data_IF_063538889198
#
_entry.id   IF_063538889198
#
_cell.length_a   1.000
_cell.length_b   1.000
_cell.length_c   1.000
_cell.angle_alpha   90.00
_cell.angle_beta   90.00
_cell.angle_gamma   90.00
#
_symmetry.space_group_name_H-M   'P 1'
#
loop_
_entity.id
_entity.type
_entity.pdbx_description
1 polymer ?
#
# COMPACT_ATOMS: atom_id res chain seq x y z
N UNK A 1 -42.19 111.65 17.27
CA UNK A 1 -41.30 110.58 17.20
C UNK A 1 -41.10 110.46 15.43
N UNK A 2 -39.79 110.12 15.73
CA UNK A 2 -39.35 109.74 14.46
C UNK A 2 -40.30 108.18 13.66
N UNK A 3 -41.13 108.10 13.03
CA UNK A 3 -41.72 107.40 12.38
C UNK A 3 -41.52 106.84 11.52
N UNK A 4 -40.66 105.22 11.69
CA UNK A 4 -39.91 104.37 10.85
C UNK A 4 -40.84 103.85 9.68
N UNK A 5 -40.78 103.99 8.44
CA UNK A 5 -41.31 103.42 7.19
C UNK A 5 -40.76 102.45 6.55
N UNK A 6 -41.38 101.35 6.82
CA UNK A 6 -40.96 99.86 6.64
C UNK A 6 -41.61 99.33 4.97
N UNK A 7 -41.00 99.28 3.88
CA UNK A 7 -41.39 98.99 2.66
C UNK A 7 -40.83 97.59 2.29
N UNK A 8 -41.91 96.56 2.51
CA UNK A 8 -41.40 95.22 1.74
C UNK A 8 -41.42 95.29 0.07
N UNK A 9 -40.35 94.34 -0.46
CA UNK A 9 -39.88 94.52 -1.84
C UNK A 9 -40.81 93.03 -2.51
N UNK A 10 -40.91 93.36 -3.53
CA UNK A 10 -40.05 94.15 -4.31
C UNK A 10 -41.30 95.38 -5.16
N UNK A 11 -40.55 96.75 -4.16
CA UNK A 11 -41.45 97.60 -4.83
C UNK A 11 -40.30 98.96 -4.71
N UNK A 12 -41.11 99.96 -5.41
CA UNK A 12 -40.21 101.60 -5.58
C UNK A 12 -40.36 102.14 -4.54
N UNK A 13 -39.22 102.56 -3.88
CA UNK A 13 -39.00 103.72 -2.77
C UNK A 13 -39.25 105.10 -3.25
N UNK A 14 -39.64 106.01 -3.39
CA UNK A 14 -39.43 106.91 -3.52
C UNK A 14 -39.29 107.85 -1.92
N UNK A 15 -37.97 108.45 -1.84
CA UNK A 15 -38.48 109.06 -0.26
C UNK A 15 -38.99 110.64 0.03
N UNK A 16 -40.08 110.82 0.83
CA UNK A 16 -40.22 112.15 1.02
C UNK A 16 -39.14 113.30 1.72
N UNK A 17 -39.71 114.53 1.74
CA UNK A 17 -38.56 116.06 1.48
C UNK A 17 -37.72 115.82 2.97
N UNK A 18 -38.65 115.10 4.03
CA UNK A 18 -37.67 115.00 5.55
C UNK A 18 -37.57 113.07 5.82
N UNK A 19 -37.29 112.46 4.87
CA UNK A 19 -37.19 110.62 4.92
C UNK A 19 -35.50 110.61 4.56
N UNK A 20 -35.29 109.72 5.70
CA UNK A 20 -33.76 109.10 5.18
C UNK A 20 -33.59 107.83 5.16
N UNK A 21 -32.54 107.01 4.42
CA UNK A 21 -32.76 105.67 4.33
C UNK A 21 -31.83 105.62 5.25
N UNK A 22 -32.25 104.28 6.34
CA UNK A 22 -31.32 103.52 7.35
C UNK A 22 -30.55 102.54 6.99
N UNK A 23 -29.39 103.45 6.77
CA UNK A 23 -27.98 102.42 6.48
C UNK A 23 -27.79 101.22 7.09
N UNK A 24 -27.62 100.12 6.78
CA UNK A 24 -27.35 98.80 7.55
C UNK A 24 -25.31 98.49 7.34
N UNK A 25 -24.84 98.06 8.13
CA UNK A 25 -23.38 97.82 8.55
C UNK A 25 -23.27 96.52 9.07
N UNK A 26 -23.35 95.63 7.59
CA UNK A 26 -23.03 94.29 7.99
C UNK A 26 -21.99 93.72 7.68
N UNK A 27 -21.77 92.38 8.88
CA UNK A 27 -20.46 92.04 8.59
C UNK A 27 -20.01 91.24 7.24
N UNK A 28 -18.99 91.53 6.91
CA UNK A 28 -18.70 90.50 5.83
C UNK A 28 -17.44 90.05 5.32
N UNK A 29 -16.66 89.38 4.48
CA UNK A 29 -15.57 88.51 4.72
C UNK A 29 -15.64 87.25 4.94
N UNK A 30 -14.77 86.19 4.77
CA UNK A 30 -14.03 85.17 5.23
C UNK A 30 -12.57 85.32 6.17
N UNK A 31 -12.26 85.08 7.19
CA UNK A 31 -13.56 85.48 8.71
C UNK A 31 -13.88 86.54 8.61
N UNK A 32 -15.67 86.58 8.93
CA UNK A 32 -16.08 87.79 9.12
C UNK A 32 -15.30 88.92 9.88
N UNK A 33 -15.82 90.13 9.21
CA UNK A 33 -14.95 91.39 9.70
C UNK A 33 -16.41 92.16 9.66
N UNK A 34 -16.59 92.98 11.08
CA UNK A 34 -17.70 93.81 11.44
C UNK A 34 -17.58 95.45 10.15
N UNK A 35 -18.40 95.60 9.91
CA UNK A 35 -19.13 96.60 8.91
C UNK A 35 -18.09 97.05 7.39
N UNK A 36 -17.79 95.44 6.90
CA UNK A 36 -17.47 95.73 5.71
C UNK A 36 -18.51 95.79 4.71
N UNK A 37 -19.49 95.55 4.82
CA UNK A 37 -20.70 95.98 4.10
C UNK A 37 -21.58 96.45 4.19
N UNK A 38 -21.83 97.74 3.07
CA UNK A 38 -23.19 98.82 3.62
C UNK A 38 -23.99 98.57 2.59
N UNK A 39 -25.45 98.63 3.19
CA UNK A 39 -26.76 98.18 2.72
C UNK A 39 -28.03 98.80 2.75
N UNK A 40 -28.62 99.46 1.82
CA UNK A 40 -29.75 100.44 1.83
C UNK A 40 -30.84 99.43 2.38
N UNK A 41 -31.07 97.94 1.69
CA UNK A 41 -32.16 97.32 1.91
C UNK A 41 -31.34 95.55 2.69
N UNK A 42 -32.67 95.43 3.43
CA UNK A 42 -32.65 94.13 4.40
C UNK A 42 -33.00 93.30 3.53
N UNK A 43 -32.40 91.86 2.79
CA UNK A 43 -32.25 90.84 2.09
C UNK A 43 -33.34 89.69 3.64
N UNK A 44 -34.30 89.60 3.41
CA UNK A 44 -35.07 89.12 4.23
C UNK A 44 -34.62 87.07 3.83
N UNK A 45 -33.82 86.96 2.76
CA UNK A 45 -33.81 85.17 2.34
C UNK A 45 -34.85 84.54 1.85
N UNK A 46 -34.62 83.19 1.18
CA UNK A 46 -34.13 82.61 2.14
C UNK A 46 -32.43 82.84 1.32
N UNK A 47 -31.29 82.59 2.02
CA UNK A 47 -30.11 82.58 1.44
C UNK A 47 -29.21 82.13 2.21
N UNK A 48 -27.91 82.19 2.21
CA UNK A 48 -26.76 81.29 3.16
C UNK A 48 -25.93 82.77 3.17
N UNK A 49 -24.86 82.81 4.49
CA UNK A 49 -23.58 83.01 4.62
C UNK A 49 -22.92 82.11 5.07
N UNK A 50 -21.85 82.28 4.79
CA UNK A 50 -20.08 81.42 5.42
C UNK A 50 -19.05 81.86 6.12
N UNK A 51 -18.84 81.77 6.71
CA UNK A 51 -17.96 82.19 7.40
C UNK A 51 -16.43 81.22 8.28
N UNK A 52 -15.00 80.95 8.45
CA UNK A 52 -14.34 80.38 8.88
C UNK A 52 -13.90 81.02 10.71
N UNK A 53 -14.25 79.99 11.26
CA UNK A 53 -14.38 79.81 12.41
C UNK A 53 -13.12 79.07 13.49
N UNK A 54 -12.07 79.25 13.74
CA UNK A 54 -11.00 78.67 14.47
C UNK A 54 -11.64 78.35 15.72
N UNK A 55 -11.10 76.99 16.19
CA UNK A 55 -11.28 75.96 16.93
C UNK A 55 -9.93 75.26 17.89
N UNK A 56 -10.23 74.67 18.55
CA UNK A 56 -9.01 74.20 19.48
C UNK A 56 -10.04 72.84 20.09
N UNK A 57 -9.69 71.53 20.59
CA UNK A 57 -9.92 70.36 20.66
C UNK A 57 -9.62 70.36 21.88
N UNK A 58 -9.97 69.13 22.35
CA UNK A 58 -9.20 69.02 23.79
C UNK A 58 -8.00 68.41 24.38
N UNK A 59 -7.36 67.93 23.02
CA UNK A 59 -6.26 66.98 22.79
C UNK A 59 -5.11 68.14 22.26
N UNK A 60 -5.48 69.40 22.14
CA UNK A 60 -4.85 70.99 21.71
C UNK A 60 -4.63 70.94 19.74
N UNK A 61 -5.25 70.13 19.63
CA UNK A 61 -5.84 70.66 18.13
C UNK A 61 -6.17 71.32 17.21
N UNK A 62 -5.30 71.96 16.56
CA UNK A 62 -6.22 73.53 16.28
C UNK A 62 -6.96 73.21 14.70
N UNK A 63 -8.10 74.08 14.70
CA UNK A 63 -8.68 73.13 13.60
C UNK A 63 -9.28 74.84 12.99
N UNK A 64 -9.63 75.00 11.78
CA UNK A 64 -9.67 76.04 11.16
C UNK A 64 -11.49 75.06 10.23
N UNK A 65 -12.24 75.64 10.54
CA UNK A 65 -14.00 75.23 10.37
C UNK A 65 -14.21 76.37 9.44
N UNK A 66 -14.28 75.92 8.10
CA UNK A 66 -15.34 76.96 7.45
C UNK A 66 -16.49 76.28 7.13
N UNK A 67 -18.04 77.13 7.37
CA UNK A 67 -18.90 76.82 8.15
C UNK A 67 -20.13 77.13 6.99
N UNK A 68 -20.95 76.87 6.95
CA UNK A 68 -21.94 77.94 5.93
C UNK A 68 -23.53 77.85 6.63
N UNK A 69 -24.02 78.95 6.71
CA UNK A 69 -25.64 79.12 7.23
C UNK A 69 -26.24 79.41 6.54
N UNK A 70 -27.30 78.27 6.38
CA UNK A 70 -29.10 78.50 5.98
C UNK A 70 -29.62 79.22 6.43
N UNK A 71 -30.03 80.31 6.39
CA UNK A 71 -31.00 81.68 7.19
C UNK A 71 -32.15 82.18 5.84
N UNK A 72 -32.72 82.62 7.11
CA UNK A 72 -33.95 83.48 6.12
C UNK A 72 -35.02 84.68 7.60
N UNK A 73 -35.67 85.36 7.26
CA UNK A 73 -36.19 86.21 8.15
C UNK A 73 -37.63 86.03 8.44
N UNK A 74 -38.09 85.11 9.79
CA UNK A 74 -39.34 84.43 9.68
C UNK A 74 -40.65 86.03 10.10
N UNK A 75 -40.80 86.86 9.04
CA UNK A 75 -41.55 87.96 9.33
C UNK A 75 -42.93 88.00 8.96
N UNK A 76 -43.47 87.56 10.22
CA UNK A 76 -45.10 88.03 10.23
C UNK A 76 -45.72 88.82 10.20
N UNK A 77 -46.37 89.04 9.85
CA UNK A 77 -47.87 90.17 9.79
C UNK A 77 -48.24 90.14 11.52
N UNK A 78 -48.66 91.19 11.87
CA UNK A 78 -49.26 91.26 12.72
C UNK A 78 -50.85 91.19 12.92
N UNK A 79 -51.76 91.26 13.89
CA UNK A 79 -52.53 91.28 13.65
C UNK A 79 -53.66 92.59 12.75
N UNK A 80 -53.11 93.89 12.59
CA UNK A 80 -53.16 94.83 12.21
C UNK A 80 -52.67 94.96 10.96
N UNK A 81 -51.99 93.94 10.25
CA UNK A 81 -51.79 93.76 8.66
C UNK A 81 -49.98 94.79 8.86
N UNK A 82 -49.45 95.14 9.20
CA UNK A 82 -48.21 95.81 10.10
C UNK A 82 -47.31 95.02 9.94
N UNK A 83 -45.86 95.07 9.22
CA UNK A 83 -44.61 94.39 9.33
C UNK A 83 -43.96 94.15 10.70
N UNK A 84 -43.74 93.67 11.44
CA UNK A 84 -42.95 93.52 12.42
C UNK A 84 -41.48 94.77 12.53
N UNK A 85 -41.44 95.86 13.39
CA UNK A 85 -40.51 96.25 13.09
C UNK A 85 -38.76 95.85 13.58
N UNK A 86 -39.09 94.65 14.55
CA UNK A 86 -38.18 94.34 15.12
C UNK A 86 -37.02 93.57 14.27
N UNK A 87 -37.56 92.85 12.58
CA UNK A 87 -36.41 93.01 12.11
C UNK A 87 -34.89 93.46 12.10
N UNK A 88 -35.19 94.89 12.10
CA UNK A 88 -34.43 96.25 11.95
C UNK A 88 -33.40 96.79 13.30
N UNK A 89 -34.27 96.06 14.30
CA UNK A 89 -33.76 96.23 15.87
C UNK A 89 -31.79 95.85 16.34
N UNK A 90 -31.48 94.80 14.82
CA UNK A 90 -29.59 94.38 15.48
C UNK A 90 -29.58 95.24 13.72
N UNK A 91 -28.34 95.77 13.91
CA UNK A 91 -27.64 96.35 13.22
C UNK A 91 -26.84 95.71 12.06
N UNK A 92 -26.21 94.75 12.73
CA UNK A 92 -25.64 93.39 11.99
C UNK A 92 -25.87 92.68 12.63
N UNK A 93 -26.78 91.49 12.16
CA UNK A 93 -27.55 90.36 12.44
C UNK A 93 -26.87 89.13 11.82
N UNK A 94 -25.82 89.72 10.97
CA UNK A 94 -25.14 88.38 10.28
C UNK A 94 -23.48 88.28 10.98
N UNK A 95 -22.90 89.77 11.67
CA UNK A 95 -22.37 90.06 12.54
C UNK A 95 -22.50 88.83 13.78
N UNK A 96 -23.46 89.12 14.24
CA UNK A 96 -24.21 88.86 15.51
C UNK A 96 -24.33 87.34 15.34
N UNK A 97 -25.06 86.81 14.55
CA UNK A 97 -25.59 85.32 14.11
C UNK A 97 -23.81 84.38 14.26
N UNK A 98 -23.27 85.35 12.97
CA UNK A 98 -21.74 84.27 13.18
C UNK A 98 -20.83 83.82 14.65
N UNK A 99 -21.17 85.12 15.43
CA UNK A 99 -19.91 85.16 16.63
C UNK A 99 -21.15 84.25 17.59
N UNK A 100 -22.38 84.02 17.83
CA UNK A 100 -23.23 83.63 18.59
C UNK A 100 -22.72 81.60 17.98
N UNK A 101 -22.78 81.65 16.97
CA UNK A 101 -22.69 80.46 16.13
C UNK A 101 -21.20 79.68 16.45
N UNK A 102 -20.47 80.58 16.34
CA UNK A 102 -18.92 80.55 16.35
C UNK A 102 -18.63 80.00 18.03
N UNK A 103 -18.59 81.11 18.95
CA UNK A 103 -19.11 80.86 20.87
C UNK A 103 -19.46 79.16 20.61
N UNK A 104 -20.76 79.23 20.18
CA UNK A 104 -21.20 77.83 20.72
C UNK A 104 -20.34 76.24 20.01
N UNK A 105 -20.35 76.62 18.93
CA UNK A 105 -18.83 75.53 18.77
C UNK A 105 -17.60 75.37 18.92
N UNK A 106 -17.01 76.84 19.31
CA UNK A 106 -16.06 76.39 20.18
C UNK A 106 -15.96 75.57 21.71
N UNK A 107 -17.32 75.79 22.10
CA UNK A 107 -17.58 75.23 23.50
C UNK A 107 -17.37 73.84 23.29
N UNK A 108 -18.32 73.21 22.49
CA UNK A 108 -18.44 72.21 22.06
C UNK A 108 -17.44 71.11 21.42
N UNK A 109 -16.23 72.10 20.77
CA UNK A 109 -15.05 71.14 20.04
C UNK A 109 -14.57 71.19 21.16
N UNK A 110 -14.04 72.42 22.05
CA UNK A 110 -13.08 72.02 23.52
C UNK A 110 -13.05 70.99 24.20
N UNK A 111 -14.65 69.96 24.02
CA UNK A 111 -14.57 69.21 24.89
C UNK A 111 -14.73 67.74 24.50
N UNK A 112 -14.49 67.98 23.11
CA UNK A 112 -14.28 67.03 22.33
C UNK A 112 -12.40 66.15 21.83
N UNK A 113 -12.25 64.83 21.84
CA UNK A 113 -11.06 64.70 20.91
C UNK A 113 -10.82 65.58 19.56
N UNK A 114 -9.43 65.02 19.14
CA UNK A 114 -9.51 65.09 17.40
C UNK A 114 -10.61 64.08 16.94
N UNK A 115 -9.75 62.91 17.16
CA UNK A 115 -10.50 61.94 16.06
C UNK A 115 -12.39 61.93 16.13
N UNK A 116 -12.76 61.79 17.51
CA UNK A 116 -14.24 62.05 17.54
C UNK A 116 -14.83 63.16 16.88
N UNK A 117 -13.83 64.55 16.85
CA UNK A 117 -14.40 65.14 16.21
C UNK A 117 -14.14 64.96 14.59
N UNK A 118 -12.90 64.73 14.30
CA UNK A 118 -12.92 64.11 12.69
C UNK A 118 -14.13 63.39 12.19
N UNK A 119 -14.22 62.51 13.07
CA UNK A 119 -15.63 61.38 12.33
C UNK A 119 -17.23 62.23 12.74
N UNK A 120 -17.15 62.89 13.95
CA UNK A 120 -18.81 63.20 14.45
C UNK A 120 -18.83 64.68 13.70
N UNK A 121 -17.89 65.62 13.20
CA UNK A 121 -18.24 67.31 12.78
C UNK A 121 -19.51 67.75 12.78
N UNK A 122 -20.20 66.66 11.63
CA UNK A 122 -21.31 67.60 11.35
C UNK A 122 -22.54 67.37 12.32
N UNK A 123 -22.74 66.36 12.98
CA UNK A 123 -23.11 65.66 14.61
C UNK A 123 -22.89 66.84 15.53
N UNK A 124 -21.85 67.27 16.03
CA UNK A 124 -21.19 67.90 16.78
C UNK A 124 -21.72 69.10 17.03
N UNK A 125 -21.61 69.85 15.45
CA UNK A 125 -21.70 71.03 15.58
C UNK A 125 -22.83 71.57 15.55
N UNK A 126 -23.97 70.92 14.87
CA UNK A 126 -25.17 70.91 14.03
C UNK A 126 -26.16 70.62 15.51
N UNK A 127 -25.61 69.69 17.20
CA UNK A 127 -26.02 69.35 18.60
C UNK A 127 -25.49 70.86 18.88
N UNK A 128 -23.69 71.66 18.85
CA UNK A 128 -23.96 72.64 19.61
C UNK A 128 -24.04 73.76 19.29
N UNK A 129 -25.00 74.09 18.18
CA UNK A 129 -25.75 75.58 17.90
C UNK A 129 -27.36 75.19 18.03
N UNK A 130 -28.24 74.17 17.61
CA UNK A 130 -29.32 74.13 17.75
C UNK A 130 -29.61 73.78 19.09
N UNK A 131 -29.14 73.25 19.56
CA UNK A 131 -29.22 72.43 21.16
C UNK A 131 -29.83 71.32 20.84
N UNK A 132 -30.62 70.86 22.17
CA UNK A 132 -31.39 69.24 21.87
C UNK A 132 -32.84 69.65 22.85
N UNK A 133 -33.51 69.04 22.37
CA UNK A 133 -35.02 68.81 22.58
C UNK A 133 -35.17 68.34 23.90
N UNK A 134 -36.84 68.08 24.60
CA UNK A 134 -36.84 67.50 25.53
C UNK A 134 -37.00 66.06 25.07
N UNK A 135 -37.09 65.31 23.89
CA UNK A 135 -36.64 63.91 23.33
C UNK A 135 -35.41 63.24 23.15
N UNK A 136 -34.19 64.46 23.66
CA UNK A 136 -32.62 64.24 22.97
C UNK A 136 -32.35 64.41 21.31
N UNK A 137 -33.19 64.63 20.70
CA UNK A 137 -33.54 64.90 19.33
C UNK A 137 -32.73 66.69 19.40
N UNK A 138 -31.82 66.73 17.88
CA UNK A 138 -31.29 68.49 17.43
C UNK A 138 -32.48 68.77 16.98
N UNK A 139 -32.59 70.33 17.55
CA UNK A 139 -33.51 71.44 17.43
C UNK A 139 -33.31 71.53 15.64
N UNK A 140 -34.54 71.74 14.90
CA UNK A 140 -34.44 72.53 13.48
C UNK A 140 -34.24 73.34 12.98
N UNK A 141 -34.44 74.44 14.09
CA UNK A 141 -33.74 75.86 13.59
C UNK A 141 -33.11 76.34 15.08
N UNK A 142 -32.68 77.48 14.87
CA UNK A 142 -32.38 78.74 15.75
C UNK A 142 -32.52 80.06 15.70
N UNK A 143 -33.58 80.03 16.40
CA UNK A 143 -34.60 81.30 15.77
C UNK A 143 -33.65 83.09 17.08
N UNK A 144 -33.84 83.86 16.53
CA UNK A 144 -33.17 84.97 17.03
C UNK A 144 -34.28 85.82 17.44
N UNK A 145 -34.88 85.87 18.64
CA UNK A 145 -35.67 86.44 19.50
C UNK A 145 -35.71 87.97 19.60
N UNK A 146 -34.57 88.37 18.79
CA UNK A 146 -34.19 90.06 18.51
C UNK A 146 -34.72 90.93 17.77
N UNK A 147 -34.92 90.18 16.63
CA UNK A 147 -35.18 90.34 15.20
C UNK A 147 -35.81 89.65 14.03
N UNK A 148 -36.48 88.16 14.54
CA UNK A 148 -36.59 87.21 14.20
C UNK A 148 -35.91 86.64 12.82
N UNK A 149 -34.83 86.87 12.88
CA UNK A 149 -33.99 85.89 12.69
C UNK A 149 -34.23 84.02 12.55
N UNK A 150 -34.39 83.64 11.37
CA UNK A 150 -33.92 82.17 11.86
C UNK A 150 -32.93 81.72 10.92
N UNK A 151 -31.99 80.21 11.49
CA UNK A 151 -31.41 79.86 11.14
C UNK A 151 -31.53 78.36 10.88
N UNK A 152 -31.83 77.79 9.84
CA UNK A 152 -32.45 76.77 9.50
C UNK A 152 -31.49 75.66 9.63
N UNK A 153 -30.52 75.73 9.03
CA UNK A 153 -29.41 74.52 8.15
C UNK A 153 -27.73 75.22 8.80
N UNK A 154 -27.03 73.99 9.22
CA UNK A 154 -25.84 74.64 8.87
C UNK A 154 -24.78 73.34 8.28
N UNK A 155 -24.40 73.79 7.23
CA UNK A 155 -23.27 73.11 6.73
C UNK A 155 -21.59 73.04 7.01
N UNK A 156 -20.78 72.25 7.04
CA UNK A 156 -19.18 71.70 7.25
C UNK A 156 -18.82 72.02 5.95
N UNK A 157 -18.31 72.93 5.36
CA UNK A 157 -17.79 73.26 4.28
C UNK A 157 -16.30 72.29 4.16
N UNK A 158 -15.66 72.65 5.25
CA UNK A 158 -14.39 72.05 5.06
C UNK A 158 -13.47 71.96 7.02
N UNK A 159 -13.01 70.71 7.48
CA UNK A 159 -12.51 71.05 8.56
C UNK A 159 -11.18 70.83 8.17
N UNK A 160 -10.13 71.66 8.40
CA UNK A 160 -8.91 71.73 8.20
C UNK A 160 -7.82 71.83 9.82
N UNK A 161 -6.54 71.21 9.78
CA UNK A 161 -6.06 71.23 10.65
C UNK A 161 -5.23 72.46 10.55
N UNK A 162 -5.08 73.49 11.53
CA UNK A 162 -3.99 74.40 10.83
C UNK A 162 -2.60 74.17 11.39
N UNK A 163 -2.21 73.06 12.23
CA UNK A 163 -0.90 72.81 12.90
C UNK A 163 -0.66 71.88 11.27
N UNK A 164 0.81 72.24 10.76
CA UNK A 164 1.42 71.74 10.02
C UNK A 164 1.44 69.82 10.58
N UNK A 165 2.11 69.71 11.98
CA UNK A 165 2.34 68.62 12.43
C UNK A 165 1.11 67.78 12.62
N UNK A 166 0.30 68.24 13.19
CA UNK A 166 -1.50 67.18 12.98
C UNK A 166 -1.62 66.55 11.47
N UNK A 167 -1.45 67.91 10.13
CA UNK A 167 -1.57 67.39 9.29
C UNK A 167 -1.08 65.96 8.70
N UNK A 168 0.64 66.85 8.86
CA UNK A 168 1.26 65.37 8.59
C UNK A 168 1.33 63.95 9.29
N UNK A 169 1.10 64.29 10.58
CA UNK A 169 0.07 62.66 11.23
C UNK A 169 -0.90 62.54 10.88
N UNK A 170 -1.96 62.95 10.60
CA UNK A 170 -2.98 62.27 9.91
C UNK A 170 -2.50 61.60 8.42
N UNK A 171 -1.70 62.30 7.44
CA UNK A 171 -1.23 61.60 6.38
C UNK A 171 -0.48 60.57 6.43
N UNK A 172 0.78 60.21 7.69
CA UNK A 172 1.38 59.13 8.39
C UNK A 172 0.27 58.20 8.57
N UNK A 173 -0.85 58.68 9.68
CA UNK A 173 -1.97 57.53 9.65
C UNK A 173 -2.72 56.92 8.45
N UNK A 174 -3.00 57.85 7.69
CA UNK A 174 -3.77 57.19 6.62
C UNK A 174 -2.70 56.33 5.58
N UNK A 175 -1.57 56.22 5.59
CA UNK A 175 -0.29 55.72 5.03
C UNK A 175 -0.14 54.29 5.60
N UNK A 176 -0.09 54.42 6.89
CA UNK A 176 -0.31 52.86 7.72
C UNK A 176 -1.39 52.41 7.36
N UNK A 177 -2.57 52.75 7.05
CA UNK A 177 -4.17 52.62 7.23
C UNK A 177 -4.00 51.24 6.07
N UNK A 178 -3.50 52.42 5.53
CA UNK A 178 -3.03 51.73 3.06
C UNK A 178 -2.24 50.25 3.51
N UNK A 179 -0.80 50.51 4.02
CA UNK A 179 -0.13 49.06 4.21
C UNK A 179 -0.56 48.14 5.08
N UNK A 180 -1.41 48.67 5.87
CA UNK A 180 -2.44 47.51 7.21
C UNK A 180 -3.12 46.40 6.09
N UNK A 181 -3.94 47.39 5.15
CA UNK A 181 -5.08 46.79 4.57
C UNK A 181 -4.31 46.19 3.53
N UNK A 182 -3.38 46.31 2.77
CA UNK A 182 -2.42 45.75 1.64
C UNK A 182 -1.47 44.48 2.44
N UNK A 183 -0.71 44.53 3.55
CA UNK A 183 -0.23 43.90 4.49
C UNK A 183 -1.50 42.39 4.61
N UNK A 184 -2.63 42.55 4.97
CA UNK A 184 -3.70 41.69 5.21
C UNK A 184 -3.90 41.20 4.07
N UNK A 185 -3.82 41.46 2.93
CA UNK A 185 -4.66 41.36 1.64
C UNK A 185 -3.66 40.64 1.15
N UNK A 186 -2.66 40.42 1.32
CA UNK A 186 -1.40 39.77 1.22
C UNK A 186 -0.88 38.77 1.74
N UNK A 187 -1.48 38.30 3.01
CA UNK A 187 -1.04 37.58 3.81
C UNK A 187 -2.64 36.55 3.78
N UNK A 188 -3.83 37.07 3.98
CA UNK A 188 -5.07 36.09 2.80
C UNK A 188 -4.38 35.36 1.95
N UNK A 189 -3.76 35.54 0.80
CA UNK A 189 -3.64 35.64 -0.44
C UNK A 189 -2.46 34.46 -0.23
N UNK A 190 -1.25 34.80 0.44
CA UNK A 190 -0.42 33.76 0.77
C UNK A 190 -0.68 32.13 1.34
N UNK A 191 -1.69 32.44 2.70
CA UNK A 191 -2.35 31.48 3.17
C UNK A 191 -3.18 30.59 2.36
N UNK A 192 -3.51 31.66 1.28
CA UNK A 192 -4.89 30.93 0.53
C UNK A 192 -4.02 29.98 -0.53
N UNK A 193 -2.62 30.78 -0.86
CA UNK A 193 -1.99 29.53 -1.30
C UNK A 193 -1.39 28.32 -1.25
N UNK A 194 -0.97 28.79 0.21
CA UNK A 194 -0.54 27.43 1.00
C UNK A 194 -1.40 26.28 1.46
N UNK A 195 -2.46 26.71 1.27
CA UNK A 195 -3.77 26.03 1.70
C UNK A 195 -3.80 25.44 0.25
N UNK A 196 -3.83 25.80 -1.50
CA UNK A 196 -3.71 24.71 -2.16
C UNK A 196 -3.04 23.66 -2.12
N UNK A 197 -1.82 24.48 -1.81
CA UNK A 197 -0.40 23.70 -2.05
C UNK A 197 -0.42 22.13 -0.99
N UNK A 198 -0.90 22.48 -0.03
CA UNK A 198 -1.12 21.35 0.81
C UNK A 198 -2.31 20.18 0.37
N UNK A 199 -3.22 21.03 0.29
CA UNK A 199 -4.40 20.17 -0.66
C UNK A 199 -3.67 19.32 -2.44
N UNK A 200 -2.59 19.50 -2.64
CA UNK A 200 -2.48 19.28 -3.93
C UNK A 200 -1.31 18.04 -3.56
N UNK A 201 -0.99 18.35 -2.22
CA UNK A 201 0.21 17.32 -2.15
C UNK A 201 -0.68 16.37 -1.10
N UNK A 202 -1.69 16.58 -0.62
CA UNK A 202 -2.39 15.65 -0.21
C UNK A 202 -2.99 14.92 -0.72
N UNK A 203 -3.33 15.10 -2.05
CA UNK A 203 -4.43 14.39 -3.23
C UNK A 203 -3.05 13.44 -4.15
N UNK A 204 -1.81 14.05 -4.20
CA UNK A 204 -0.67 13.18 -4.51
C UNK A 204 -0.05 11.98 -3.72
N UNK A 205 -0.44 12.20 -2.32
CA UNK A 205 0.29 11.30 -1.61
C UNK A 205 -1.31 9.88 -1.41
N UNK A 206 -2.19 10.33 -1.56
CA UNK A 206 -3.65 9.71 -1.94
C UNK A 206 -3.37 9.00 -2.71
N UNK A 207 -3.28 9.67 -4.24
CA UNK A 207 -2.75 8.71 -5.59
C UNK A 207 -1.59 8.00 -5.59
N UNK A 208 -0.28 8.18 -4.60
CA UNK A 208 1.04 7.56 -5.05
C UNK A 208 0.06 5.93 -3.86
N UNK A 209 -0.29 6.02 -2.69
CA UNK A 209 -0.99 5.57 -1.88
C UNK A 209 -1.72 4.36 -2.72
N UNK A 210 -2.85 4.69 -3.22
CA UNK A 210 -3.64 4.17 -4.37
C UNK A 210 -2.88 3.00 -5.84
N UNK A 211 -1.90 4.01 -5.93
CA UNK A 211 -1.23 3.28 -6.82
C UNK A 211 -0.34 2.01 -6.04
N UNK A 212 0.14 2.80 -5.20
CA UNK A 212 0.89 1.33 -4.56
C UNK A 212 0.18 -0.28 -4.12
N UNK A 213 -1.24 0.08 -3.47
CA UNK A 213 -2.32 -0.83 -3.39
C UNK A 213 -2.41 -1.50 -4.10
N UNK A 214 -2.68 -1.00 -5.38
CA UNK A 214 -2.75 -1.46 -6.98
C UNK A 214 -1.96 -2.30 -7.36
N UNK A 215 -0.73 -2.19 -7.15
CA UNK A 215 0.88 -2.58 -7.56
C UNK A 215 0.87 -3.99 -6.21
N UNK A 216 0.61 -3.65 -5.11
CA UNK A 216 0.80 -4.43 -4.26
C UNK A 216 -0.36 -5.88 -4.61
N UNK A 217 -1.66 -5.61 -5.16
CA UNK A 217 -2.80 -6.60 -5.30
C UNK A 217 -2.34 -7.35 -6.45
N UNK A 218 -1.50 -6.38 -7.74
CA UNK A 218 -1.12 -6.91 -8.59
C UNK A 218 0.03 -8.18 -8.52
N UNK A 219 0.59 -7.62 -7.97
CA UNK A 219 2.13 -8.67 -7.50
C UNK A 219 1.46 -10.02 -6.11
N UNK A 220 0.52 -9.75 -5.25
CA UNK A 220 -0.32 -10.79 -4.94
C UNK A 220 -0.04 -11.84 -5.42
N UNK A 221 -1.12 -11.58 -6.61
CA UNK A 221 -2.02 -12.52 -7.76
C UNK A 221 -0.67 -13.10 -8.46
N UNK A 222 -0.10 -12.77 -8.85
CA UNK A 222 1.54 -12.73 -9.86
C UNK A 222 1.98 -13.77 -8.43
N UNK A 223 2.16 -13.60 -7.59
CA UNK A 223 3.18 -14.82 -6.39
C UNK A 223 2.14 -15.88 -6.80
N UNK A 224 1.07 -15.76 -6.58
CA UNK A 224 0.25 -17.36 -6.51
C UNK A 224 0.18 -17.94 -8.00
N UNK A 225 0.05 -17.29 -8.80
CA UNK A 225 0.46 -18.05 -10.11
C UNK A 225 1.30 -18.59 -10.47
N UNK A 226 2.43 -17.84 -9.84
CA UNK A 226 3.93 -18.03 -9.42
C UNK A 226 4.09 -19.29 -8.94
N UNK A 227 3.70 -19.42 -7.84
CA UNK A 227 3.77 -20.57 -6.51
C UNK A 227 3.32 -21.82 -7.30
N UNK A 228 1.72 -21.55 -8.35
CA UNK A 228 1.00 -22.94 -8.65
C UNK A 228 1.68 -23.03 -9.68
N UNK A 229 2.34 -22.30 -10.89
CA UNK A 229 3.43 -22.87 -11.73
C UNK A 229 4.66 -23.43 -11.25
N UNK A 230 5.27 -22.99 -10.19
CA UNK A 230 6.76 -23.64 -9.39
C UNK A 230 5.91 -24.92 -8.55
N UNK A 231 4.70 -25.12 -8.13
CA UNK A 231 3.75 -26.64 -8.17
C UNK A 231 3.51 -27.70 -9.07
N UNK A 232 3.13 -27.29 -9.86
CA UNK A 232 2.72 -27.47 -11.56
C UNK A 232 4.16 -28.81 -11.90
N UNK A 233 5.11 -27.74 -11.82
CA UNK A 233 6.74 -27.51 -12.25
C UNK A 233 7.65 -28.76 -11.69
N UNK A 234 7.30 -28.57 -10.53
CA UNK A 234 8.13 -29.48 -9.27
C UNK A 234 7.17 -30.46 -9.73
N UNK A 235 6.20 -30.71 -9.64
CA UNK A 235 5.23 -32.12 -9.77
C UNK A 235 5.12 -33.00 -11.16
N UNK A 236 5.58 -32.03 -12.35
CA UNK A 236 5.56 -32.95 -13.32
C UNK A 236 7.02 -33.30 -13.43
N UNK A 237 8.10 -32.80 -13.28
CA UNK A 237 9.43 -33.10 -12.61
C UNK A 237 9.73 -34.51 -11.81
N UNK A 238 8.46 -34.20 -11.38
CA UNK A 238 8.78 -35.80 -10.30
C UNK A 238 8.35 -36.63 -11.39
N UNK A 239 7.32 -36.53 -11.39
CA UNK A 239 6.34 -37.32 -11.87
C UNK A 239 7.12 -37.74 -13.41
N UNK A 240 7.26 -37.16 -14.23
CA UNK A 240 8.22 -37.18 -15.32
C UNK A 240 9.32 -37.98 -15.00
N UNK A 241 10.18 -38.24 -14.14
CA UNK A 241 11.37 -38.76 -13.57
C UNK A 241 11.16 -39.91 -12.76
N UNK A 242 9.56 -40.28 -12.42
CA UNK A 242 9.60 -41.23 -11.92
C UNK A 242 8.90 -42.22 -12.82
N UNK A 243 8.31 -41.80 -13.70
CA UNK A 243 7.37 -42.29 -15.06
C UNK A 243 9.00 -43.01 -15.42
N UNK A 244 9.91 -42.15 -15.95
CA UNK A 244 11.17 -42.32 -16.55
C UNK A 244 11.94 -43.57 -16.36
N UNK A 245 12.17 -43.32 -14.72
CA UNK A 245 12.71 -44.12 -14.04
C UNK A 245 11.81 -45.59 -14.11
N UNK A 246 10.55 -45.89 -14.03
CA UNK A 246 9.70 -46.80 -14.03
C UNK A 246 10.03 -47.80 -15.61
N UNK A 247 9.78 -46.75 -16.78
CA UNK A 247 10.06 -47.43 -18.11
C UNK A 247 11.42 -47.74 -17.95
N UNK A 248 12.55 -47.53 -17.52
CA UNK A 248 13.58 -47.97 -17.83
C UNK A 248 13.93 -49.24 -17.13
N UNK A 249 13.35 -49.30 -15.81
CA UNK A 249 13.30 -50.37 -14.94
C UNK A 249 12.63 -51.63 -16.02
N UNK A 250 11.51 -51.30 -16.40
CA UNK A 250 10.58 -52.56 -17.28
C UNK A 250 11.30 -52.56 -18.59
N UNK A 251 12.18 -51.60 -19.01
CA UNK A 251 12.91 -51.98 -20.19
C UNK A 251 14.21 -53.08 -20.16
N UNK A 252 14.92 -53.03 -18.73
CA UNK A 252 15.52 -53.67 -17.83
C UNK A 252 15.21 -55.34 -17.56
N UNK A 253 14.57 -55.21 -17.30
CA UNK A 253 13.80 -56.36 -16.91
C UNK A 253 13.26 -57.75 -17.48
N UNK A 254 12.66 -56.43 -18.71
CA UNK A 254 12.17 -57.43 -20.43
C UNK A 254 13.40 -58.19 -20.84
N UNK A 255 14.55 -56.77 -20.95
CA UNK A 255 16.11 -57.53 -21.46
C UNK A 255 16.24 -58.71 -20.68
N UNK A 256 16.49 -58.38 -19.06
CA UNK A 256 16.93 -59.89 -19.12
C UNK A 256 16.21 -60.98 -18.58
N UNK A 257 14.66 -60.86 -18.85
CA UNK A 257 13.65 -62.00 -18.95
C UNK A 257 14.09 -62.18 -20.39
N UNK A 258 13.99 -61.51 -21.33
CA UNK A 258 14.59 -62.24 -22.93
C UNK A 258 16.19 -62.94 -22.75
N UNK A 259 16.83 -62.17 -22.25
CA UNK A 259 18.45 -63.07 -21.70
C UNK A 259 18.23 -64.08 -21.47
N UNK A 260 17.81 -64.14 -20.63
CA UNK A 260 17.30 -65.40 -19.24
C UNK A 260 16.93 -66.64 -20.66
N UNK A 261 15.59 -66.29 -21.02
CA UNK A 261 14.90 -66.94 -21.66
C UNK A 261 15.86 -67.27 -22.98
N UNK A 262 16.84 -66.91 -23.44
CA UNK A 262 17.47 -67.66 -24.49
C UNK A 262 18.72 -68.13 -24.16
N UNK A 263 19.52 -67.93 -23.34
CA UNK A 263 20.18 -68.56 -22.11
C UNK A 263 19.38 -70.11 -21.42
N UNK A 264 18.59 -70.08 -21.33
CA UNK A 264 17.83 -71.49 -20.99
C UNK A 264 17.58 -72.06 -22.43
N UNK A 265 17.43 -71.85 -23.52
CA UNK A 265 17.27 -71.95 -24.81
C UNK A 265 18.35 -72.83 -25.52
N UNK A 266 19.46 -71.39 -24.97
CA UNK A 266 20.93 -72.23 -25.46
C UNK A 266 21.60 -73.22 -24.96
N UNK A 267 21.01 -73.25 -23.51
CA UNK A 267 21.65 -74.46 -22.28
C UNK A 267 20.65 -75.78 -22.88
N UNK A 268 19.32 -75.94 -23.11
CA UNK A 268 18.58 -76.67 -23.25
C UNK A 268 19.18 -77.18 -24.82
N UNK A 269 19.11 -76.80 -25.79
CA UNK A 269 20.14 -77.32 -27.03
C UNK A 269 21.68 -77.56 -26.78
N UNK A 270 22.04 -77.11 -25.88
CA UNK A 270 23.43 -77.86 -25.37
C UNK A 270 23.43 -79.14 -24.91
N UNK A 271 22.71 -79.30 -24.08
CA UNK A 271 22.29 -80.24 -23.60
C UNK A 271 21.98 -81.40 -24.19
N UNK A 272 20.32 -81.09 -25.19
CA UNK A 272 20.55 -82.13 -26.14
C UNK A 272 21.09 -82.87 -26.83
N UNK A 273 22.04 -81.65 -27.29
CA UNK A 273 23.42 -82.16 -28.26
C UNK A 273 24.72 -82.77 -27.24
N UNK A 274 24.90 -82.63 -26.03
CA UNK A 274 25.39 -83.55 -25.26
C UNK A 274 25.14 -85.24 -25.07
N UNK A 275 23.37 -85.10 -24.53
CA UNK A 275 22.96 -85.97 -24.59
C UNK A 275 22.79 -87.40 -25.59
N UNK A 276 22.65 -86.34 -26.51
CA UNK A 276 22.67 -86.94 -28.11
C UNK A 276 24.16 -87.44 -28.49
N UNK A 277 25.30 -86.93 -28.04
CA UNK A 277 26.51 -87.43 -28.17
C UNK A 277 27.05 -88.61 -27.49
N UNK A 278 26.95 -88.52 -25.84
CA UNK A 278 26.18 -89.49 -25.10
C UNK A 278 25.71 -91.07 -25.02
N UNK A 279 24.89 -90.67 -25.67
CA UNK A 279 23.83 -92.04 -26.20
C UNK A 279 24.84 -92.55 -27.64
N UNK A 280 25.09 -91.85 -28.43
CA UNK A 280 25.81 -92.63 -29.47
C UNK A 280 27.11 -93.21 -28.69
N UNK A 281 27.30 -92.12 -28.14
CA UNK A 281 29.27 -93.14 -27.48
C UNK A 281 28.68 -94.26 -26.62
N UNK A 282 27.46 -94.23 -25.69
CA UNK A 282 27.23 -95.28 -25.29
C UNK A 282 26.86 -96.54 -26.27
N UNK A 283 26.02 -96.31 -27.02
CA UNK A 283 25.77 -97.29 -28.31
C UNK A 283 26.89 -97.62 -28.77
N UNK A 284 28.06 -97.63 -29.24
CA UNK A 284 28.93 -98.25 -29.89
C UNK A 284 29.69 -99.00 -28.71
N UNK A 285 29.87 -98.15 -27.24
CA UNK A 285 30.79 -98.68 -26.33
C UNK A 285 29.75 -99.84 -26.06
N UNK A 286 28.69 -100.23 -26.27
CA UNK A 286 27.44 -101.30 -25.79
C UNK A 286 27.62 -102.64 -27.26
N UNK A 287 27.77 -101.93 -28.70
CA UNK A 287 28.09 -102.48 -29.92
C UNK A 287 29.48 -102.87 -29.53
N UNK A 288 30.29 -102.70 -29.07
CA UNK A 288 31.82 -103.26 -28.94
C UNK A 288 32.01 -103.74 -27.82
N UNK A 289 31.54 -104.00 -26.86
CA UNK A 289 31.10 -104.96 -25.82
C UNK A 289 30.66 -106.20 -25.98
N UNK A 290 29.57 -105.99 -26.78
CA UNK A 290 28.91 -106.99 -27.16
C UNK A 290 29.75 -107.99 -28.01
N UNK A 291 30.48 -107.29 -28.72
CA UNK A 291 31.63 -108.02 -30.24
C UNK A 291 32.53 -108.56 -29.22
N UNK A 292 33.24 -107.75 -28.43
CA UNK A 292 33.91 -108.26 -27.38
C UNK A 292 33.06 -110.06 -26.27
N UNK A 293 32.75 -109.45 -26.19
CA UNK A 293 31.62 -111.05 -25.43
C UNK A 293 31.37 -112.04 -26.67
N UNK A 294 31.02 -111.78 -27.43
CA UNK A 294 30.60 -112.48 -28.40
C UNK A 294 32.10 -113.28 -29.00
N UNK A 295 33.54 -112.36 -29.49
CA UNK A 295 34.35 -113.15 -29.31
C UNK A 295 35.03 -114.08 -28.44
N UNK A 296 34.40 -113.80 -26.91
CA UNK A 296 35.19 -114.34 -25.86
C UNK A 296 34.63 -115.69 -25.51
N UNK A 297 33.09 -115.66 -25.90
CA UNK A 297 31.85 -117.25 -25.94
C UNK A 297 32.88 -117.75 -27.29
N UNK A 298 32.66 -117.12 -28.09
CA UNK A 298 33.59 -118.12 -29.31
C UNK A 298 34.70 -118.54 -28.89
N UNK A 299 35.93 -117.90 -28.58
CA UNK A 299 37.27 -118.22 -27.91
C UNK A 299 36.92 -119.31 -27.10
N UNK A 300 36.05 -118.78 -26.00
CA UNK A 300 35.64 -120.07 -24.70
C UNK A 300 35.12 -121.36 -25.57
N UNK A 301 34.47 -121.53 -26.39
CA UNK A 301 33.72 -122.22 -26.74
C UNK A 301 35.11 -123.35 -28.02
N UNK A 302 35.89 -122.61 -28.68
CA UNK A 302 36.76 -123.37 -29.20
C UNK A 302 37.91 -124.04 -28.36
N UNK A 303 38.32 -123.03 -27.27
CA UNK A 303 39.23 -124.24 -26.29
C UNK A 303 38.37 -125.14 -25.67
N UNK A 304 37.42 -124.71 -25.53
CA UNK A 304 36.63 -126.06 -24.95
C UNK A 304 36.31 -127.36 -25.53
N UNK A 305 36.35 -127.16 -26.94
CA UNK A 305 36.31 -128.20 -27.95
C UNK A 305 37.83 -128.94 -28.29
N UNK A 306 38.96 -128.21 -28.34
CA UNK A 306 40.37 -128.09 -28.42
C UNK A 306 40.75 -128.93 -27.29
N UNK A 307 40.12 -128.60 -26.33
CA UNK A 307 40.76 -129.86 -24.86
C UNK A 307 40.05 -130.91 -24.71
N UNK A 308 38.63 -130.41 -24.67
CA UNK A 308 37.84 -131.66 -25.29
C UNK A 308 38.31 -132.81 -25.89
N UNK A 309 38.80 -132.66 -27.37
CA UNK A 309 39.35 -133.04 -28.22
C UNK A 309 40.58 -133.88 -27.90
N UNK A 310 41.93 -132.53 -27.53
CA UNK A 310 43.09 -133.53 -26.58
C UNK A 310 42.80 -134.54 -25.24
N UNK A 311 41.66 -134.03 -24.26
CA UNK A 311 41.38 -134.64 -22.90
C UNK A 311 41.21 -136.37 -24.06
N UNK A 312 39.99 -136.00 -25.07
CA UNK A 312 40.23 -137.76 -25.61
C UNK A 312 40.63 -138.40 -26.21
N UNK A 313 42.04 -137.60 -27.24
CA UNK A 313 42.91 -137.97 -27.80
C UNK A 313 44.19 -138.71 -26.65
N UNK A 314 44.00 -138.01 -25.49
CA UNK A 314 44.72 -138.65 -23.75
C UNK A 314 44.27 -140.10 -23.92
N UNK A 315 42.77 -139.79 -23.18
CA UNK A 315 41.87 -141.12 -22.99
C UNK A 315 42.34 -142.50 -23.87
N UNK A 316 42.01 -141.85 -25.28
CA UNK A 316 42.26 -142.70 -26.39
C UNK A 316 43.80 -143.71 -26.72
N UNK A 317 44.65 -142.96 -26.13
CA UNK A 317 45.97 -142.92 -26.50
C UNK A 317 46.32 -143.96 -25.28
N UNK A 318 45.59 -143.55 -23.71
CA UNK A 318 46.33 -144.77 -23.12
C UNK A 318 45.17 -145.65 -22.60
N UNK A 319 44.20 -146.24 -23.26
CA UNK A 319 43.09 -146.78 -23.61
C UNK A 319 42.58 -146.87 -22.23
N UNK A 320 41.31 -147.38 -22.53
CA UNK A 320 40.02 -147.64 -21.60
C UNK A 320 40.30 -148.55 -20.18
N UNK A 321 41.28 -149.38 -21.07
CA UNK A 321 41.50 -150.97 -19.57
C UNK A 321 42.97 -150.35 -18.74
N UNK A 322 43.61 -149.48 -19.36
CA UNK A 322 45.18 -148.65 -18.57
C UNK A 322 44.22 -147.73 -17.43
N UNK A 323 43.28 -146.86 -17.70
CA UNK A 323 42.99 -146.05 -17.13
C UNK A 323 42.02 -146.53 -15.78
N UNK A 324 41.87 -147.54 -15.99
CA UNK A 324 41.00 -148.27 -14.88
C UNK A 324 42.42 -149.42 -13.85
N UNK A 325 43.12 -149.74 -14.46
CA UNK A 325 44.53 -150.23 -13.94
C UNK A 325 44.87 -149.41 -13.18
N UNK A 326 45.17 -148.15 -13.79
CA UNK A 326 45.62 -146.90 -12.87
C UNK A 326 45.03 -146.46 -11.73
N UNK A 327 43.81 -146.35 -11.90
CA UNK A 327 42.51 -145.77 -10.59
C UNK A 327 42.53 -146.88 -9.93
N UNK A 328 42.48 -148.44 -10.21
CA UNK A 328 42.76 -149.95 -9.42
C UNK A 328 43.77 -150.02 -8.27
N UNK A 329 44.97 -149.61 -9.06
CA UNK A 329 46.60 -149.65 -8.52
C UNK A 329 46.63 -149.10 -6.85
N UNK A 330 46.02 -148.15 -6.63
CA UNK A 330 46.43 -147.43 -5.45
C UNK A 330 45.84 -148.68 -4.38
N UNK A 331 44.30 -148.86 -4.05
CA UNK A 331 44.04 -149.28 -3.59
C UNK A 331 44.58 -150.83 -3.16
N UNK A 332 45.07 -151.81 -4.35
CA UNK A 332 45.55 -153.44 -4.31
C UNK A 332 47.11 -152.76 -3.85
N UNK A 333 47.66 -151.95 -3.60
CA UNK A 333 49.33 -152.40 -3.05
C UNK A 333 49.32 -151.78 -2.02
N UNK A 334 48.23 -150.66 -1.48
CA UNK A 334 47.92 -150.51 0.29
C UNK A 334 47.49 -151.33 0.84
N UNK A 335 46.57 -152.24 0.33
CA UNK A 335 46.03 -153.42 1.27
C UNK A 335 47.21 -154.80 0.86
N UNK A 336 48.30 -154.62 0.25
CA UNK A 336 49.07 -156.01 0.40
C UNK A 336 49.80 -155.51 1.60
N UNK A 337 50.40 -154.49 1.76
CA UNK A 337 51.63 -154.17 2.72
C UNK A 337 50.92 -153.85 4.60
N UNK A 338 49.68 -153.90 4.35
CA UNK A 338 48.86 -153.79 5.58
C UNK A 338 48.43 -154.89 6.33
N UNK A 339 48.60 -156.45 5.79
CA UNK A 339 47.55 -157.51 6.35
C UNK A 339 48.19 -158.74 6.86
N UNK A 340 49.69 -159.02 6.76
CA UNK A 340 50.07 -160.18 6.41
C UNK A 340 51.52 -160.56 7.58
N UNK A 341 51.57 -159.95 8.83
CA UNK A 341 51.74 -161.24 9.86
C UNK A 341 52.26 -160.05 10.92
N UNK A 342 51.55 -160.01 11.94
CA UNK A 342 50.11 -160.61 12.63
C UNK A 342 49.29 -159.48 13.55
N UNK A 343 48.19 -159.12 12.83
CA UNK A 343 46.85 -158.92 13.13
C UNK A 343 46.48 -158.04 14.14
N UNK A 344 45.88 -156.96 13.99
CA UNK A 344 44.43 -157.02 14.33
C UNK A 344 43.72 -154.83 14.27
N UNK A 345 43.14 -154.98 13.14
CA UNK A 345 42.42 -153.54 13.73
C UNK A 345 41.97 -152.77 12.20
N UNK A 346 41.36 -153.32 11.37
CA UNK A 346 40.29 -152.79 10.38
C UNK A 346 40.57 -151.54 10.07
N UNK A 347 40.49 -152.24 8.30
CA UNK A 347 39.84 -150.85 7.28
C UNK A 347 40.02 -149.92 7.00
N UNK A 348 41.10 -149.83 5.88
CA UNK A 348 41.00 -148.26 5.60
C UNK A 348 40.53 -148.72 3.66
N UNK A 349 39.78 -147.45 3.51
CA UNK A 349 39.76 -146.69 2.16
C UNK A 349 40.25 -145.09 2.51
N UNK A 350 41.72 -144.82 2.04
CA UNK A 350 41.77 -144.12 1.15
C UNK A 350 40.89 -143.26 0.34
N UNK A 351 41.37 -142.07 0.35
CA UNK A 351 42.77 -141.43 0.51
C UNK A 351 42.90 -140.64 -1.27
N UNK A 352 41.86 -139.83 -1.90
CA UNK A 352 42.36 -138.75 -2.86
C UNK A 352 42.03 -137.78 -2.42
N UNK A 353 42.22 -136.56 -1.60
CA UNK A 353 41.85 -134.98 -1.58
C UNK A 353 40.03 -135.23 -1.31
N UNK A 354 39.76 -134.77 0.00
CA UNK A 354 39.07 -133.23 -0.15
C UNK A 354 39.33 -132.36 0.88
N UNK A 355 40.83 -131.68 1.34
CA UNK A 355 40.49 -130.46 1.36
C UNK A 355 40.59 -129.42 0.64
N UNK A 356 39.26 -128.22 0.70
CA UNK A 356 38.99 -127.94 1.16
C UNK A 356 37.72 -127.90 1.62
N UNK A 357 37.29 -128.40 3.07
CA UNK A 357 36.06 -128.44 3.93
C UNK A 357 36.45 -127.48 4.73
N UNK A 358 36.00 -126.01 4.78
CA UNK A 358 35.71 -125.12 5.96
C UNK A 358 35.02 -124.00 4.90
N UNK A 359 34.07 -124.38 4.52
CA UNK A 359 33.00 -123.31 3.81
C UNK A 359 32.46 -123.81 5.36
N UNK A 360 31.70 -123.17 6.61
CA UNK A 360 31.13 -122.80 7.30
C UNK A 360 31.31 -121.52 8.63
N UNK A 361 30.15 -120.73 8.03
CA UNK A 361 29.41 -119.55 8.97
C UNK A 361 30.09 -119.03 9.96
N UNK A 362 30.44 -117.67 10.25
CA UNK A 362 30.19 -116.71 10.94
C UNK A 362 29.15 -115.90 10.31
N UNK A 363 28.23 -115.49 9.74
CA UNK A 363 27.01 -116.43 11.01
C UNK A 363 26.74 -114.86 11.80
N UNK A 364 26.09 -114.23 11.05
CA UNK A 364 24.89 -113.16 12.13
C UNK A 364 25.44 -112.61 13.50
N UNK A 365 25.21 -111.16 13.20
CA UNK A 365 25.12 -110.12 14.40
C UNK A 365 25.53 -108.92 14.03
N UNK A 366 25.57 -108.08 13.23
CA UNK A 366 23.49 -107.07 14.09
C UNK A 366 25.31 -105.86 14.84
N UNK A 367 24.53 -105.03 14.36
CA UNK A 367 24.52 -103.38 15.03
C UNK A 367 25.64 -102.81 14.84
N UNK A 368 25.38 -101.27 14.19
CA UNK A 368 25.59 -99.83 14.32
C UNK A 368 26.93 -99.35 14.53
N UNK A 369 27.64 -98.18 14.34
CA UNK A 369 26.78 -96.77 14.11
C UNK A 369 27.93 -96.12 14.19
N UNK A 370 27.79 -94.41 13.98
CA UNK A 370 28.47 -93.27 14.19
C UNK A 370 29.24 -92.83 13.65
N UNK A 371 29.02 -91.65 13.04
CA UNK A 371 28.84 -90.65 12.70
C UNK A 371 30.80 -89.58 12.81
N UNK A 372 30.75 -88.70 11.32
CA UNK A 372 29.77 -87.61 11.50
C UNK A 372 31.23 -86.31 11.11
N UNK A 373 30.80 -85.25 10.11
CA UNK A 373 31.52 -84.45 10.16
C UNK A 373 31.93 -83.59 8.48
N UNK A 374 31.33 -83.10 7.73
CA UNK A 374 31.85 -82.23 6.44
C UNK A 374 31.45 -80.77 6.80
N UNK A 375 32.79 -80.21 6.51
CA UNK A 375 32.30 -78.62 5.87
C UNK A 375 32.95 -78.82 4.51
N UNK A 376 32.12 -77.99 3.65
CA UNK A 376 32.16 -76.50 3.22
C UNK A 376 31.12 -76.61 2.60
#
# INVERSE_FOLDING_TARGET
>A
MKKQRIVMGPDLVILAPHEEFTVLSLSGGKPKVPNALQSLQLFLGPRFSSDTVIVETSDHARLSLRLSYNWYFDVTKDKNGEYSQKTFSVPDFIGDCCKTIASRVRGAVAAEDFDSFHRNSTKIIRTAVFGVDANGEVRRELRFVANDFVVTNIDVQSVEPTDEKTRDSLQKSVQLAIEITTKSQEAAARHGNELKDQEAKGKLERQKIADKIEVENAKTKWLELQAKSEAVQASGQSVAEAKAKAEALLIEVNSELQQAKLRAQAYLISAEAELKKLEQRQTIELDYTQRQNTLEIEKARRTAEAEAERVKRVVDAIGRETLVAIAQAGPEMQAKLLGGLGLKGYLITDGNTPVNLFSTAHGMLGSKGAGGGEPH
#
